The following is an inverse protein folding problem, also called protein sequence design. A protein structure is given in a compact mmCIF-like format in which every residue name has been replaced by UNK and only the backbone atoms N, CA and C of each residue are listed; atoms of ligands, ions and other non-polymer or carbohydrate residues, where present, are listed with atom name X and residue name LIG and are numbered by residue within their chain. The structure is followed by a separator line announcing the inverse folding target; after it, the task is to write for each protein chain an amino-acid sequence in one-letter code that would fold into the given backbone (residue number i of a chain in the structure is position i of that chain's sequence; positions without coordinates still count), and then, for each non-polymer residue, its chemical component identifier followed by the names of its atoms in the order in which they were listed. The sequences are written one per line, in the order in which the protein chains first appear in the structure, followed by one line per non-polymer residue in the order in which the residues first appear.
data_IF_115422179403
#
_entry.id   IF_115422179403
#
_cell.length_a   1.000
_cell.length_b   1.000
_cell.length_c   1.000
_cell.angle_alpha   90.00
_cell.angle_beta   90.00
_cell.angle_gamma   90.00
#
_symmetry.space_group_name_H-M   'P 1'
#
loop_
_entity.id
_entity.type
_entity.pdbx_description
1 polymer ?
#
# COMPACT_ATOMS: atom_id res chain seq x y z
N UNK A 1 -10.93 14.03 95.47
CA UNK A 1 -10.40 14.02 93.75
C UNK A 1 -10.61 12.68 93.65
N UNK A 2 -11.54 12.07 93.47
CA UNK A 2 -12.05 10.44 93.46
C UNK A 2 -12.22 9.90 92.45
N UNK A 3 -11.25 8.95 92.11
CA UNK A 3 -11.45 7.74 90.75
C UNK A 3 -12.24 7.17 90.49
N UNK A 4 -12.66 6.98 89.50
CA UNK A 4 -14.16 6.37 89.20
C UNK A 4 -13.27 4.87 88.42
N UNK A 5 -13.60 3.88 89.31
CA UNK A 5 -13.45 2.46 88.76
C UNK A 5 -14.37 1.64 87.41
N UNK A 6 -13.72 1.41 86.72
CA UNK A 6 -14.69 0.86 85.48
C UNK A 6 -14.85 -0.48 85.72
N UNK A 7 -16.04 -0.82 85.91
CA UNK A 7 -16.18 -2.31 86.02
C UNK A 7 -16.47 -3.41 85.03
N UNK A 8 -15.66 -4.47 85.38
CA UNK A 8 -15.43 -5.68 83.99
C UNK A 8 -16.72 -5.78 83.35
N UNK A 9 -17.86 -5.81 83.82
CA UNK A 9 -18.88 -5.64 82.94
C UNK A 9 -18.90 -4.64 82.20
N UNK A 10 -18.74 -3.78 82.24
CA UNK A 10 -18.46 -2.45 81.24
C UNK A 10 -17.22 -2.79 80.07
N UNK A 11 -16.34 -3.20 80.87
CA UNK A 11 -15.02 -3.50 79.76
C UNK A 11 -15.80 -4.74 78.70
N UNK A 12 -16.02 -5.60 78.85
CA UNK A 12 -16.77 -6.94 78.30
C UNK A 12 -17.73 -6.25 77.02
N UNK A 13 -18.64 -5.17 77.02
CA UNK A 13 -19.39 -4.93 76.75
C UNK A 13 -19.06 -4.09 75.57
N UNK A 14 -17.49 -3.46 75.57
CA UNK A 14 -16.89 -2.44 75.02
C UNK A 14 -16.11 -3.54 73.67
N UNK A 15 -15.39 -4.90 73.89
CA UNK A 15 -15.38 -5.81 73.40
C UNK A 15 -16.33 -6.43 72.47
N UNK A 16 -17.61 -6.49 72.91
CA UNK A 16 -18.72 -7.18 72.09
C UNK A 16 -19.12 -6.28 71.04
N UNK A 17 -18.33 -5.21 70.36
CA UNK A 17 -19.58 -4.15 69.22
C UNK A 17 -17.83 -4.31 68.01
N UNK A 18 -16.73 -5.32 68.33
CA UNK A 18 -15.72 -5.19 67.43
C UNK A 18 -15.39 -6.42 66.59
N UNK A 19 -16.72 -7.72 66.94
CA UNK A 19 -16.52 -9.05 66.83
C UNK A 19 -17.45 -9.52 65.76
N UNK A 20 -18.08 -8.24 64.73
CA UNK A 20 -19.27 -9.02 63.78
C UNK A 20 -18.58 -7.88 61.89
N UNK A 21 -17.77 -7.29 61.76
CA UNK A 21 -16.69 -7.20 60.57
C UNK A 21 -17.16 -9.01 59.66
N UNK A 22 -17.79 -9.17 59.68
CA UNK A 22 -18.42 -10.18 57.99
C UNK A 22 -17.39 -10.17 57.25
N UNK A 23 -16.48 -11.15 56.61
CA UNK A 23 -15.95 -11.07 55.80
C UNK A 23 -16.33 -10.66 54.64
N UNK A 24 -16.79 -9.70 54.34
CA UNK A 24 -16.66 -8.96 52.58
C UNK A 24 -15.57 -9.50 52.46
N UNK A 25 -15.29 -10.20 51.39
CA UNK A 25 -14.27 -10.82 50.78
C UNK A 25 -14.22 -9.64 50.18
N UNK A 26 -13.39 -8.48 50.27
CA UNK A 26 -12.40 -8.18 49.07
C UNK A 26 -11.84 -9.04 48.12
N UNK A 27 -12.66 -9.36 47.16
CA UNK A 27 -11.91 -9.74 45.84
C UNK A 27 -11.73 -8.48 45.14
N UNK A 28 -10.41 -8.53 45.94
CA UNK A 28 -9.19 -7.39 44.98
C UNK A 28 -9.68 -7.88 43.31
N UNK A 29 -10.63 -7.34 42.25
CA UNK A 29 -10.29 -7.51 41.15
C UNK A 29 -8.51 -8.13 41.08
N UNK A 30 -8.26 -9.51 40.68
CA UNK A 30 -7.47 -10.00 40.31
C UNK A 30 -7.36 -9.26 39.10
N UNK A 31 -5.84 -8.02 39.23
CA UNK A 31 -5.56 -7.78 38.21
C UNK A 31 -4.55 -9.15 37.09
N UNK A 32 -5.85 -9.68 36.46
CA UNK A 32 -5.39 -10.24 35.59
C UNK A 32 -4.52 -9.40 34.79
N UNK A 33 -3.46 -10.04 34.57
CA UNK A 33 -1.83 -9.30 34.48
C UNK A 33 -2.60 -9.06 32.63
N UNK A 34 -3.13 -7.53 32.03
CA UNK A 34 -3.63 -7.53 31.16
C UNK A 34 -2.82 -8.03 29.96
N UNK A 35 -2.99 -9.27 29.40
CA UNK A 35 -1.89 -10.18 28.40
C UNK A 35 -2.05 -9.53 27.33
N UNK A 36 -0.42 -9.20 26.79
CA UNK A 36 -0.16 -8.02 25.59
C UNK A 36 -0.90 -8.24 24.87
N UNK A 37 -1.52 -7.02 24.27
CA UNK A 37 -2.13 -7.00 22.67
C UNK A 37 -1.88 -7.48 21.45
N UNK A 38 -2.43 -8.38 20.94
CA UNK A 38 -2.11 -9.06 19.84
C UNK A 38 -2.37 -8.51 18.54
N UNK A 39 -1.78 -8.40 17.93
CA UNK A 39 -2.15 -7.57 16.57
C UNK A 39 -1.55 -8.03 15.71
N UNK A 40 -2.29 -8.87 14.59
CA UNK A 40 -1.63 -9.44 13.73
C UNK A 40 -1.81 -8.47 12.33
N UNK A 41 -0.49 -8.24 11.91
CA UNK A 41 -0.65 -7.38 10.26
C UNK A 41 -0.10 -8.55 9.00
N UNK A 42 -1.19 -8.85 8.34
CA UNK A 42 -1.15 -9.30 7.22
C UNK A 42 -0.76 -8.53 5.52
N UNK A 43 0.53 -9.22 4.98
CA UNK A 43 1.72 -8.32 3.88
C UNK A 43 2.46 -7.16 4.80
N UNK A 44 3.38 -7.74 3.84
CA UNK A 44 5.19 -6.98 4.35
C UNK A 44 5.22 -5.76 3.59
N UNK A 45 4.48 -5.36 2.50
CA UNK A 45 4.68 -4.03 2.32
C UNK A 45 4.35 -2.66 2.38
N UNK A 46 4.32 -1.45 1.54
CA UNK A 46 4.60 -0.35 2.48
C UNK A 46 3.43 -0.10 3.25
N UNK A 47 2.09 -0.63 3.26
CA UNK A 47 0.95 -0.39 4.63
C UNK A 47 1.31 -1.45 5.58
N UNK A 48 1.51 -2.71 5.81
CA UNK A 48 1.54 -3.94 6.76
C UNK A 48 3.38 -3.46 7.23
N UNK A 49 4.22 -3.18 6.47
CA UNK A 49 5.02 -3.55 7.25
C UNK A 49 5.59 -1.79 8.26
N UNK A 50 4.86 -0.43 7.46
CA UNK A 50 4.76 0.16 8.18
C UNK A 50 3.79 0.28 9.37
N UNK A 51 3.05 -0.15 9.36
CA UNK A 51 1.89 -0.79 10.72
C UNK A 51 2.63 -1.29 11.69
N UNK A 52 3.41 -2.62 11.46
CA UNK A 52 4.19 -3.36 12.37
C UNK A 52 5.18 -2.97 13.04
N UNK A 53 5.87 -1.68 12.03
CA UNK A 53 7.04 -0.75 12.56
C UNK A 53 6.68 0.34 13.69
N UNK A 54 5.34 0.68 13.41
CA UNK A 54 4.68 2.04 13.94
C UNK A 54 3.70 1.01 15.33
N UNK A 55 3.47 0.11 15.06
CA UNK A 55 2.51 -0.49 16.16
C UNK A 55 3.42 -0.91 17.55
N UNK A 56 4.76 -1.34 17.01
CA UNK A 56 6.15 -1.61 18.28
C UNK A 56 6.73 0.07 18.49
N UNK A 57 6.69 0.98 18.13
CA UNK A 57 7.19 2.19 18.54
C UNK A 57 6.18 2.73 19.08
N UNK A 58 5.13 3.11 19.06
CA UNK A 58 3.66 3.30 20.01
C UNK A 58 3.42 2.77 20.99
N UNK A 59 3.63 1.32 21.09
CA UNK A 59 3.68 0.41 22.08
C UNK A 59 4.50 -0.79 22.14
N UNK A 60 5.59 -0.85 22.86
CA UNK A 60 6.83 -1.58 22.51
C UNK A 60 6.57 -3.12 23.18
N UNK A 61 5.09 -3.11 23.98
CA UNK A 61 4.69 -3.79 24.99
C UNK A 61 3.18 -5.31 24.16
N UNK A 62 3.35 -4.68 23.16
CA UNK A 62 2.56 -5.44 21.93
C UNK A 62 3.09 -6.26 21.65
N UNK A 63 2.47 -7.68 21.57
CA UNK A 63 2.74 -8.96 20.37
C UNK A 63 2.24 -8.45 18.79
N UNK A 64 3.14 -8.76 18.40
CA UNK A 64 2.88 -8.02 16.73
C UNK A 64 3.45 -8.94 15.61
N UNK A 65 2.69 -9.90 15.68
CA UNK A 65 2.72 -10.58 14.52
C UNK A 65 2.37 -10.23 12.91
N UNK A 66 3.87 -9.91 12.08
CA UNK A 66 3.21 -9.45 10.77
C UNK A 66 3.63 -11.02 9.72
N UNK A 67 2.49 -11.15 9.01
CA UNK A 67 2.79 -12.48 8.02
C UNK A 67 2.77 -11.98 6.54
N UNK A 68 3.42 -12.75 5.86
CA UNK A 68 4.26 -11.77 4.56
C UNK A 68 4.51 -13.08 4.07
N UNK A 69 4.84 -13.88 3.13
CA UNK A 69 4.79 -15.46 2.36
C UNK A 69 6.55 -14.61 1.41
N UNK A 70 6.78 -13.75 1.21
CA UNK A 70 8.03 -13.44 0.38
C UNK A 70 8.73 -13.33 1.75
N UNK A 71 10.10 -13.65 1.35
CA UNK A 71 11.69 -13.46 2.56
C UNK A 71 11.87 -12.09 2.20
N UNK A 72 11.59 -11.24 1.55
CA UNK A 72 11.85 -9.91 0.88
C UNK A 72 10.58 -9.22 0.60
N UNK A 73 10.57 -7.96 0.05
CA UNK A 73 9.86 -7.21 -0.12
C UNK A 73 10.61 -6.37 -1.60
N UNK A 74 9.88 -6.46 -2.97
CA UNK A 74 10.36 -5.90 -3.78
C UNK A 74 9.54 -4.66 -4.44
N UNK A 75 9.97 -3.43 -4.27
CA UNK A 75 8.92 -2.26 -4.39
C UNK A 75 8.98 -1.82 -5.83
N UNK A 76 7.13 -2.12 -5.90
CA UNK A 76 7.15 -1.75 -7.12
C UNK A 76 7.35 0.19 -7.65
N UNK A 77 7.16 0.87 -6.54
CA UNK A 77 8.10 2.21 -6.88
C UNK A 77 9.35 2.05 -7.07
N UNK A 78 10.11 3.02 -7.68
CA UNK A 78 11.22 2.54 -8.59
C UNK A 78 11.28 1.14 -9.74
N UNK A 79 10.59 0.85 -9.51
CA UNK A 79 10.85 -0.78 -10.65
C UNK A 79 10.35 -0.02 -11.87
N UNK A 80 10.45 1.21 -12.26
CA UNK A 80 10.58 1.83 -13.62
C UNK A 80 11.81 1.93 -14.05
N UNK A 81 12.76 2.45 -12.77
CA UNK A 81 13.98 2.76 -12.78
C UNK A 81 14.98 1.33 -13.65
N UNK A 82 14.33 0.44 -12.79
CA UNK A 82 15.25 -0.95 -13.32
C UNK A 82 15.20 -1.60 -14.61
N UNK A 83 13.11 -1.34 -15.04
CA UNK A 83 12.66 -1.57 -16.60
C UNK A 83 13.83 -0.65 -17.39
N UNK A 84 14.21 1.01 -17.10
CA UNK A 84 14.56 1.85 -17.52
C UNK A 84 15.89 1.18 -18.11
N UNK A 85 17.03 0.88 -17.10
CA UNK A 85 17.99 -0.04 -16.97
C UNK A 85 19.30 1.29 -16.49
N UNK A 86 18.48 2.05 -14.94
CA UNK A 86 18.86 2.90 -14.44
C UNK A 86 19.31 2.51 -13.11
N UNK A 87 19.04 1.29 -12.86
CA UNK A 87 19.27 0.61 -11.22
C UNK A 87 18.92 -0.70 -11.46
N UNK A 88 19.95 -1.36 -10.38
CA UNK A 88 19.24 -3.15 -10.19
C UNK A 88 18.23 -3.63 -9.39
N UNK A 89 17.75 -4.81 -9.67
CA UNK A 89 16.58 -5.13 -8.87
C UNK A 89 17.10 -5.34 -7.25
N UNK A 90 18.32 -5.37 -6.98
CA UNK A 90 18.38 -5.16 -5.58
C UNK A 90 18.42 -3.65 -4.69
N UNK A 91 18.40 -2.80 -5.93
CA UNK A 91 18.44 -1.16 -5.39
C UNK A 91 16.65 -1.25 -4.84
N UNK A 92 15.79 -2.10 -5.31
CA UNK A 92 14.16 -2.19 -5.12
C UNK A 92 13.90 -3.06 -4.37
N UNK A 93 15.15 -3.97 -3.64
CA UNK A 93 14.73 -5.10 -2.44
C UNK A 93 14.74 -4.92 -1.25
N UNK A 94 14.27 -4.94 -0.50
CA UNK A 94 14.08 -4.68 0.80
C UNK A 94 14.30 -6.16 2.11
N UNK A 95 14.59 -6.32 2.79
CA UNK A 95 14.40 -7.10 4.45
C UNK A 95 13.70 -6.97 5.13
N UNK A 96 13.41 -7.85 5.59
CA UNK A 96 12.44 -7.04 6.76
C UNK A 96 13.17 -7.43 8.27
N UNK A 97 14.45 -7.72 8.08
CA UNK A 97 15.58 -7.46 9.85
C UNK A 97 15.09 -6.28 10.52
N UNK A 98 15.11 -5.22 10.12
CA UNK A 98 14.88 -3.77 10.86
C UNK A 98 13.62 -4.13 11.28
N UNK A 99 12.38 -4.71 10.54
CA UNK A 99 11.56 -4.94 11.59
C UNK A 99 11.57 -5.97 12.82
N UNK A 100 12.29 -7.26 12.50
CA UNK A 100 12.69 -8.19 13.80
C UNK A 100 13.40 -7.77 14.48
N UNK A 101 14.23 -6.58 14.25
CA UNK A 101 15.20 -5.71 15.09
C UNK A 101 14.45 -4.79 16.27
N UNK A 102 13.12 -4.62 15.83
CA UNK A 102 12.29 -3.45 16.32
C UNK A 102 11.55 -4.46 17.00
N UNK A 103 11.19 -6.24 17.36
CA UNK A 103 10.75 -6.73 18.28
C UNK A 103 9.33 -7.27 17.34
N UNK A 104 9.27 -7.05 15.60
CA UNK A 104 8.31 -7.47 15.23
C UNK A 104 8.55 -9.07 15.19
N UNK A 105 7.51 -10.26 15.41
CA UNK A 105 7.35 -11.32 14.46
C UNK A 105 6.95 -11.48 13.19
N UNK A 106 7.92 -11.61 12.47
CA UNK A 106 8.07 -11.62 11.25
C UNK A 106 7.63 -12.85 10.38
N UNK A 107 6.63 -13.48 10.26
CA UNK A 107 6.09 -14.88 9.97
C UNK A 107 6.11 -15.34 8.39
N UNK A 108 6.90 -15.93 8.11
CA UNK A 108 6.95 -16.64 6.30
C UNK A 108 5.70 -17.16 6.17
N UNK A 109 4.82 -16.81 6.07
CA UNK A 109 3.74 -18.00 5.28
C UNK A 109 2.86 -17.10 4.52
N UNK A 110 1.39 -17.30 4.22
CA UNK A 110 0.46 -16.97 3.28
C UNK A 110 -0.80 -17.10 4.44
N UNK A 111 -1.50 -16.12 4.46
CA UNK A 111 -3.16 -16.35 5.36
C UNK A 111 -3.74 -17.01 4.29
N UNK A 112 -4.47 -17.61 4.65
CA UNK A 112 -5.60 -18.59 3.73
C UNK A 112 -6.98 -18.15 4.25
N UNK A 113 -7.47 -17.63 5.53
CA UNK A 113 -8.79 -17.68 6.15
C UNK A 113 -8.54 -16.65 7.19
N UNK A 114 -9.92 -15.27 7.54
CA UNK A 114 -9.21 -14.72 8.51
C UNK A 114 -10.69 -14.90 8.95
N UNK A 115 -11.40 -15.22 10.43
CA UNK A 115 -12.14 -15.56 10.91
C UNK A 115 -12.53 -14.18 12.09
N UNK A 116 -13.63 -13.08 11.22
CA UNK A 116 -13.53 -11.91 12.45
C UNK A 116 -14.82 -12.36 13.62
N UNK A 117 -15.21 -13.53 13.84
CA UNK A 117 -15.95 -13.62 15.09
C UNK A 117 -14.80 -14.32 16.43
N UNK A 118 -14.35 -15.20 15.41
CA UNK A 118 -13.46 -15.82 16.91
C UNK A 118 -11.84 -15.14 16.81
N UNK A 119 -11.77 -14.50 15.83
CA UNK A 119 -10.45 -12.85 16.14
C UNK A 119 -8.85 -14.06 15.83
N UNK A 120 -9.37 -14.89 14.55
CA UNK A 120 -8.08 -15.34 14.22
C UNK A 120 -7.79 -15.66 12.81
N UNK A 121 -6.73 -15.82 12.44
CA UNK A 121 -6.08 -16.06 11.36
C UNK A 121 -5.67 -17.86 10.82
N UNK A 122 -6.47 -17.73 9.50
CA UNK A 122 -5.46 -19.08 9.12
C UNK A 122 -4.51 -19.73 8.13
N UNK A 123 -3.24 -19.83 8.13
CA UNK A 123 -2.08 -20.01 7.58
C UNK A 123 -1.96 -21.18 6.53
N UNK A 124 -1.19 -20.64 5.61
CA UNK A 124 -1.29 -22.50 4.90
C UNK A 124 -0.52 -23.62 5.16
N UNK A 125 0.30 -23.34 6.21
CA UNK A 125 0.97 -24.09 7.12
C UNK A 125 -0.43 -25.10 7.74
N UNK A 126 -1.35 -24.63 8.07
CA UNK A 126 -2.79 -25.16 9.01
C UNK A 126 -2.27 -24.59 10.18
N UNK A 127 -1.42 -23.71 10.35
CA UNK A 127 -1.31 -22.70 12.13
C UNK A 127 -2.65 -21.66 12.46
N UNK A 128 -3.00 -21.31 13.21
CA UNK A 128 -3.69 -20.88 13.77
C UNK A 128 -3.09 -19.54 14.64
N UNK A 129 -3.22 -18.24 14.20
CA UNK A 129 -2.71 -16.48 15.12
C UNK A 129 -4.23 -16.32 15.40
N UNK A 130 -3.94 -16.12 16.82
CA UNK A 130 -5.06 -15.08 17.38
C UNK A 130 -4.62 -13.88 17.52
N UNK A 131 -5.65 -12.93 17.34
CA UNK A 131 -5.68 -11.59 17.65
C UNK A 131 -6.41 -10.76 18.64
N UNK A 132 -6.42 -9.63 19.02
CA UNK A 132 -7.51 -8.80 19.65
C UNK A 132 -7.68 -7.56 18.49
N UNK A 133 -6.83 -7.59 17.30
CA UNK A 133 -7.13 -6.54 16.39
C UNK A 133 -5.98 -7.26 15.10
N UNK A 134 -6.22 -6.88 13.90
CA UNK A 134 -5.77 -7.65 12.89
C UNK A 134 -5.87 -5.87 11.96
N UNK A 135 -5.19 -6.10 10.94
CA UNK A 135 -4.45 -5.11 10.11
C UNK A 135 -4.19 -5.83 8.79
N UNK A 136 -4.85 -5.58 7.79
CA UNK A 136 -5.05 -6.16 6.51
C UNK A 136 -4.99 -5.27 5.44
N UNK A 137 -3.76 -5.46 5.19
CA UNK A 137 -2.86 -4.94 3.51
C UNK A 137 -2.33 -5.79 2.81
N UNK A 138 -3.25 -6.50 2.10
CA UNK A 138 -2.50 -6.96 0.79
C UNK A 138 -2.24 -6.52 -0.42
N UNK A 139 -2.27 -5.44 -0.61
CA UNK A 139 -2.23 -4.51 -1.97
C UNK A 139 -3.56 -5.04 -3.00
N UNK A 140 -3.24 -5.04 -3.80
CA UNK A 140 -4.37 -5.21 -5.23
C UNK A 140 -4.34 -6.69 -5.97
N UNK A 141 -5.15 -7.32 -6.31
CA UNK A 141 -5.42 -8.16 -7.30
C UNK A 141 -5.50 -7.64 -8.57
N UNK A 142 -5.38 -8.57 -9.65
CA UNK A 142 -5.78 -8.18 -10.71
C UNK A 142 -7.35 -8.89 -11.64
N UNK A 143 -8.22 -8.02 -12.08
CA UNK A 143 -9.29 -8.12 -12.56
C UNK A 143 -8.69 -8.83 -14.36
N UNK A 144 -8.12 -9.92 -14.55
CA UNK A 144 -7.60 -10.71 -15.71
C UNK A 144 -8.77 -10.63 -16.50
N UNK A 145 -10.34 -10.92 -16.46
CA UNK A 145 -11.47 -11.70 -16.96
C UNK A 145 -12.25 -9.71 -17.60
N UNK A 146 -11.50 -8.83 -17.23
CA UNK A 146 -11.68 -7.74 -17.94
C UNK A 146 -11.16 -7.29 -19.20
N UNK A 147 -10.14 -7.93 -19.84
CA UNK A 147 -10.01 -8.02 -21.20
C UNK A 147 -10.00 -9.62 -21.48
N UNK A 148 -10.95 -9.72 -23.06
CA UNK A 148 -10.76 -11.36 -23.26
C UNK A 148 -9.51 -11.49 -23.67
N UNK A 149 -9.41 -12.41 -23.75
CA UNK A 149 -8.34 -13.25 -23.77
C UNK A 149 -6.85 -13.25 -22.75
N UNK A 150 -7.47 -12.30 -21.81
CA UNK A 150 -6.17 -11.93 -20.73
C UNK A 150 -6.66 -12.80 -19.99
N UNK A 151 -5.67 -13.10 -19.09
CA UNK A 151 -5.43 -14.33 -17.72
C UNK A 151 -4.11 -14.35 -16.80
N UNK A 152 -3.85 -14.94 -16.12
CA UNK A 152 -2.65 -14.68 -15.00
C UNK A 152 -1.69 -15.51 -15.88
N UNK A 153 -1.76 -16.72 -16.11
CA UNK A 153 -0.81 -17.25 -17.25
C UNK A 153 -0.41 -16.60 -18.31
N UNK A 154 -1.31 -15.61 -19.05
CA UNK A 154 -0.20 -14.59 -19.99
C UNK A 154 0.15 -13.61 -19.47
N UNK A 155 0.30 -13.36 -18.14
CA UNK A 155 1.49 -12.36 -17.62
C UNK A 155 3.35 -12.78 -17.68
N UNK A 156 2.84 -14.21 -17.80
CA UNK A 156 4.20 -14.79 -18.07
C UNK A 156 4.97 -14.23 -19.17
N UNK A 157 4.31 -14.35 -20.27
CA UNK A 157 4.89 -13.44 -21.86
C UNK A 157 4.67 -12.19 -21.85
N UNK A 158 3.26 -11.61 -21.21
CA UNK A 158 3.25 -10.39 -21.47
C UNK A 158 2.65 -9.53 -20.38
N UNK A 159 3.96 -9.38 -19.91
CA UNK A 159 4.20 -9.01 -18.01
C UNK A 159 3.30 -7.71 -17.56
N UNK A 160 2.36 -7.72 -16.72
CA UNK A 160 1.99 -6.55 -16.12
C UNK A 160 2.83 -5.27 -15.36
N UNK A 161 4.20 -6.38 -14.86
CA UNK A 161 5.18 -5.27 -14.05
C UNK A 161 4.29 -4.50 -13.20
N UNK A 162 3.21 -4.78 -12.44
CA UNK A 162 2.28 -4.16 -11.44
C UNK A 162 2.69 -4.41 -9.54
N UNK A 163 2.69 -5.75 -9.69
CA UNK A 163 3.75 -6.40 -8.84
C UNK A 163 4.81 -6.45 -9.13
N UNK A 164 6.11 -5.70 -8.17
CA UNK A 164 7.67 -6.21 -8.97
C UNK A 164 8.11 -6.97 -8.54
N UNK A 165 9.48 -7.47 -9.03
CA UNK A 165 10.18 -8.90 -8.25
C UNK A 165 10.25 -9.39 -9.87
N UNK A 166 9.82 -10.39 -10.15
CA UNK A 166 9.72 -11.25 -11.36
C UNK A 166 9.21 -10.85 -12.52
N UNK A 167 8.07 -10.34 -12.43
CA UNK A 167 7.83 -9.56 -13.30
C UNK A 167 8.10 -8.30 -13.82
N UNK A 168 9.00 -7.54 -13.17
CA UNK A 168 9.43 -6.35 -13.34
C UNK A 168 10.82 -6.66 -14.32
N UNK A 169 12.18 -7.66 -13.75
CA UNK A 169 13.02 -8.52 -14.43
C UNK A 169 12.84 -9.17 -15.73
N UNK A 170 11.45 -9.57 -15.70
CA UNK A 170 10.57 -10.06 -16.85
C UNK A 170 10.62 -8.88 -18.36
N UNK A 171 10.17 -7.98 -17.72
CA UNK A 171 9.65 -6.90 -18.57
C UNK A 171 11.33 -6.12 -19.10
N UNK A 172 12.30 -6.23 -18.17
CA UNK A 172 13.91 -5.52 -18.43
C UNK A 172 13.97 -6.28 -19.61
N UNK A 173 13.88 -7.81 -19.11
CA UNK A 173 14.86 -8.76 -19.76
C UNK A 173 14.06 -8.24 -21.63
N UNK A 174 12.74 -8.48 -21.67
CA UNK A 174 12.50 -8.74 -22.46
C UNK A 174 12.31 -6.97 -23.86
N UNK A 175 12.62 -5.98 -22.73
CA UNK A 175 12.80 -4.94 -23.79
C UNK A 175 14.25 -4.72 -24.32
N UNK A 176 15.11 -5.71 -23.39
CA UNK A 176 16.96 -5.74 -23.72
C UNK A 176 16.82 -6.91 -25.02
N UNK A 177 16.23 -7.87 -24.87
CA UNK A 177 16.01 -8.67 -26.38
C UNK A 177 15.11 -8.42 -27.42
N UNK A 178 14.49 -7.04 -27.20
CA UNK A 178 14.04 -6.17 -28.45
C UNK A 178 14.96 -6.05 -29.11
N UNK A 179 14.56 -5.71 -30.99
CA UNK A 179 15.30 -5.65 -32.26
C UNK A 179 14.88 -3.82 -32.09
N UNK A 180 16.19 -3.36 -32.26
CA UNK A 180 16.64 -1.76 -32.35
C UNK A 180 15.70 -1.87 -33.90
N UNK A 181 14.31 -0.92 -33.23
CA UNK A 181 13.35 -0.63 -34.16
C UNK A 181 12.10 -1.59 -33.80
N UNK A 182 12.31 -2.51 -32.85
CA UNK A 182 10.74 -2.61 -32.39
C UNK A 182 9.74 -1.94 -31.32
N UNK A 183 8.70 -2.50 -31.22
CA UNK A 183 7.84 -1.53 -30.75
C UNK A 183 7.26 -2.15 -29.62
N UNK A 184 7.41 -1.40 -28.38
CA UNK A 184 6.68 -1.74 -26.65
C UNK A 184 5.36 -1.00 -26.98
N UNK A 185 4.59 -1.85 -26.56
CA UNK A 185 2.76 -1.46 -26.42
C UNK A 185 3.03 -1.45 -24.83
N UNK A 186 1.96 -0.51 -24.40
CA UNK A 186 1.70 -0.45 -23.28
C UNK A 186 0.58 -0.36 -22.95
N UNK A 187 -0.44 -1.00 -22.31
CA UNK A 187 -1.79 -0.71 -22.17
C UNK A 187 -2.29 -0.65 -20.08
N UNK A 188 -2.29 0.64 -19.79
CA UNK A 188 -2.80 1.06 -18.66
C UNK A 188 -4.26 0.78 -18.36
N UNK A 189 -4.72 0.40 -17.00
CA UNK A 189 -5.41 0.18 -16.72
C UNK A 189 -6.74 1.35 -16.53
N UNK A 190 -8.69 1.58 -16.60
CA UNK A 190 -9.28 2.30 -16.00
C UNK A 190 -9.04 2.44 -14.20
N UNK A 191 -9.56 3.71 -14.09
CA UNK A 191 -9.18 3.91 -12.58
C UNK A 191 -10.59 3.13 -11.69
N UNK A 192 -10.80 2.90 -10.68
CA UNK A 192 -9.37 3.29 -9.82
C UNK A 192 -8.11 2.07 -9.77
N UNK A 193 -6.89 2.20 -9.67
CA UNK A 193 -5.69 1.85 -9.66
C UNK A 193 -4.37 2.07 -8.88
N UNK A 194 -3.28 1.34 -8.86
CA UNK A 194 -1.86 1.46 -8.16
C UNK A 194 -1.94 2.51 -9.05
N UNK A 195 -0.71 3.31 -8.56
CA UNK A 195 -0.11 4.04 -8.52
C UNK A 195 -0.54 5.31 -10.02
N UNK A 196 -1.90 6.22 -10.36
CA UNK A 196 -2.03 6.57 -11.62
C UNK A 196 -0.87 7.24 -12.04
N UNK A 197 0.41 7.83 -11.75
CA UNK A 197 0.78 8.44 -12.65
C UNK A 197 2.81 7.59 -12.99
N UNK A 198 2.10 6.05 -12.44
CA UNK A 198 3.19 4.92 -12.97
C UNK A 198 3.33 4.72 -14.41
N UNK A 199 1.98 4.61 -15.11
CA UNK A 199 2.15 3.85 -16.59
C UNK A 199 2.90 5.15 -17.22
N UNK A 200 2.30 6.20 -16.98
CA UNK A 200 3.81 8.01 -17.71
C UNK A 200 5.25 7.91 -17.30
N UNK A 201 5.32 7.47 -15.94
CA UNK A 201 6.74 7.40 -15.73
C UNK A 201 7.38 5.78 -16.68
N UNK A 202 6.81 4.84 -16.70
CA UNK A 202 7.19 3.78 -17.29
C UNK A 202 7.30 4.08 -18.73
N UNK A 203 6.30 5.15 -19.16
CA UNK A 203 6.06 5.29 -21.07
C UNK A 203 7.88 5.98 -20.93
N UNK A 204 8.07 6.69 -20.23
CA UNK A 204 8.80 7.66 -20.06
C UNK A 204 10.32 6.86 -19.51
N UNK A 205 10.40 6.19 -19.29
CA UNK A 205 12.09 5.47 -18.84
C UNK A 205 12.35 4.76 -19.73
N UNK A 206 11.07 3.75 -20.22
CA UNK A 206 10.87 2.85 -21.61
C UNK A 206 11.74 3.81 -22.59
N UNK A 207 11.58 5.44 -23.10
CA UNK A 207 12.06 5.90 -24.06
C UNK A 207 12.94 6.21 -23.61
N UNK A 208 13.23 6.57 -22.52
CA UNK A 208 14.96 6.96 -22.07
C UNK A 208 15.72 5.56 -22.31
N UNK A 209 15.65 4.83 -22.13
CA UNK A 209 16.27 3.51 -22.76
C UNK A 209 16.16 3.65 -24.06
N UNK A 210 15.49 3.74 -24.71
CA UNK A 210 14.78 3.43 -26.35
C UNK A 210 16.08 4.68 -27.02
N UNK A 211 15.79 5.92 -26.45
CA UNK A 211 16.46 6.88 -27.08
C UNK A 211 18.30 6.76 -27.07
N UNK A 212 19.19 5.81 -25.90
CA UNK A 212 20.36 5.89 -25.59
C UNK A 212 20.64 4.10 -26.39
N UNK A 213 19.96 3.33 -26.50
CA UNK A 213 20.15 2.21 -26.71
C UNK A 213 19.25 1.63 -28.19
N UNK A 214 18.12 1.82 -28.36
CA UNK A 214 17.15 1.67 -29.32
C UNK A 214 16.64 2.36 -29.81
N UNK A 215 17.35 3.46 -31.00
CA UNK A 215 16.76 4.69 -30.92
C UNK A 215 15.52 4.56 -32.32
N UNK A 216 15.51 3.69 -32.80
CA UNK A 216 14.84 3.11 -33.82
C UNK A 216 13.21 2.80 -33.49
N UNK A 217 13.25 2.13 -31.97
CA UNK A 217 11.89 1.51 -31.23
C UNK A 217 11.39 2.84 -31.21
N UNK A 218 9.79 2.13 -31.07
CA UNK A 218 8.42 3.29 -31.04
C UNK A 218 7.93 2.59 -29.76
N UNK A 219 7.13 4.10 -29.00
CA UNK A 219 5.98 2.94 -27.83
C UNK A 219 4.98 3.58 -28.17
N UNK A 220 3.82 2.76 -28.60
CA UNK A 220 2.25 3.01 -28.27
C UNK A 220 1.68 2.67 -27.25
N UNK A 221 0.61 3.66 -27.24
CA UNK A 221 0.06 3.38 -25.60
C UNK A 221 -1.59 3.36 -25.86
N UNK A 222 -1.80 2.35 -25.14
CA UNK A 222 -3.79 2.10 -25.37
C UNK A 222 -4.28 2.74 -24.64
N UNK A 223 -4.48 3.77 -24.04
CA UNK A 223 -4.99 4.06 -22.57
C UNK A 223 -6.72 4.02 -22.64
N UNK A 224 -7.43 4.09 -21.95
CA UNK A 224 -8.72 4.14 -21.97
C UNK A 224 -9.58 4.91 -21.00
N UNK A 225 -8.57 5.95 -20.69
CA UNK A 225 -8.97 7.16 -19.78
C UNK A 225 -8.72 7.74 -21.02
N UNK A 226 -9.38 9.42 -20.89
CA UNK A 226 -9.19 10.75 -21.66
C UNK A 226 -8.32 11.49 -20.92
N UNK A 227 -7.70 11.55 -19.68
CA UNK A 227 -6.93 11.81 -18.72
C UNK A 227 -5.82 10.91 -18.26
N UNK A 228 -4.92 11.43 -17.86
CA UNK A 228 -4.23 10.98 -16.47
C UNK A 228 -3.57 12.13 -15.84
N UNK A 229 -3.02 10.83 -14.66
CA UNK A 229 -2.16 12.27 -13.88
C UNK A 229 -0.85 12.73 -14.23
N UNK A 230 -0.84 13.98 -13.94
CA UNK A 230 0.16 15.15 -14.50
C UNK A 230 0.52 14.80 -15.94
N UNK A 231 -0.37 14.27 -16.77
CA UNK A 231 -0.86 14.45 -17.98
C UNK A 231 0.02 16.04 -19.05
N UNK A 232 -0.05 17.02 -18.72
CA UNK A 232 0.21 18.36 -19.40
C UNK A 232 1.53 17.73 -18.71
N UNK A 233 2.40 17.70 -17.90
CA UNK A 233 3.75 17.26 -17.19
C UNK A 233 4.51 16.58 -18.21
N UNK A 234 4.21 15.19 -18.21
CA UNK A 234 4.47 14.44 -18.87
C UNK A 234 4.71 14.75 -20.29
N UNK A 235 3.48 15.18 -20.94
CA UNK A 235 3.27 15.19 -22.10
C UNK A 235 4.90 16.25 -22.63
N UNK A 236 5.21 17.43 -21.85
CA UNK A 236 5.78 18.50 -22.15
C UNK A 236 6.93 17.63 -21.83
N UNK A 237 7.82 16.89 -21.04
CA UNK A 237 8.79 16.01 -21.09
C UNK A 237 8.84 15.70 -22.13
N UNK A 238 8.01 14.98 -22.88
CA UNK A 238 8.01 13.78 -23.44
C UNK A 238 8.55 14.48 -25.19
N UNK A 239 7.79 15.49 -24.80
CA UNK A 239 7.77 16.72 -26.31
C UNK A 239 9.37 17.52 -26.21
N UNK A 240 9.88 17.20 -25.52
CA UNK A 240 11.32 17.72 -25.06
C UNK A 240 12.67 16.49 -25.35
N UNK A 241 12.41 15.79 -24.67
CA UNK A 241 12.89 14.49 -24.67
C UNK A 241 13.22 13.69 -25.54
N UNK A 242 11.78 13.45 -25.70
CA UNK A 242 11.44 12.16 -27.03
C UNK A 242 10.63 12.49 -28.09
N UNK A 243 10.84 13.21 -28.79
CA UNK A 243 10.11 13.87 -29.65
C UNK A 243 10.04 12.50 -30.78
N UNK A 244 8.54 12.49 -31.50
CA UNK A 244 8.11 11.16 -32.01
C UNK A 244 8.45 9.61 -31.61
N UNK A 245 8.47 9.56 -30.65
CA UNK A 245 8.59 8.21 -30.10
C UNK A 245 7.85 7.26 -29.68
N UNK A 246 6.68 8.79 -29.29
CA UNK A 246 5.64 7.96 -28.08
C UNK A 246 4.11 8.24 -29.33
N UNK A 247 3.29 7.46 -29.38
CA UNK A 247 2.08 7.68 -30.22
C UNK A 247 1.11 7.04 -28.66
N UNK A 248 0.62 8.62 -28.41
CA UNK A 248 -0.70 8.09 -27.08
C UNK A 248 -1.40 8.23 -27.62
N UNK A 249 -2.41 7.26 -27.42
CA UNK A 249 -3.96 6.89 -27.83
C UNK A 249 -4.71 6.84 -26.76
N UNK A 250 -5.73 7.98 -26.35
CA UNK A 250 -6.42 7.95 -25.62
C UNK A 250 -7.86 7.53 -25.79
N UNK A 251 -8.67 7.76 -24.91
CA UNK A 251 -9.74 7.09 -25.03
C UNK A 251 -11.03 7.10 -25.84
N UNK A 252 -10.93 8.29 -26.46
CA UNK A 252 -11.53 8.89 -27.94
C UNK A 252 -11.04 8.73 -29.04
N UNK A 253 -9.25 8.10 -29.19
CA UNK A 253 -8.64 8.13 -30.10
C UNK A 253 -8.14 6.73 -30.57
N UNK A 254 -9.03 6.05 -30.18
CA UNK A 254 -8.88 4.07 -29.97
C UNK A 254 -8.34 3.59 -29.01
N UNK A 255 -7.75 3.85 -28.10
CA UNK A 255 -7.11 3.74 -26.70
C UNK A 255 -7.38 2.68 -25.85
N UNK A 256 -8.95 2.17 -26.06
CA UNK A 256 -10.03 1.15 -25.65
C UNK A 256 -9.11 -0.37 -25.75
N UNK A 257 -8.62 -1.10 -24.87
CA UNK A 257 -8.08 -2.63 -25.63
C UNK A 257 -9.31 -3.67 -24.91
N UNK A 258 -9.89 -4.59 -26.13
CA UNK A 258 -11.45 -4.97 -25.88
C UNK A 258 -10.96 -6.72 -25.35
N UNK A 259 -9.90 -7.09 -26.02
CA UNK A 259 -9.12 -8.36 -26.12
C UNK A 259 -7.88 -8.36 -26.53
N UNK A 260 -6.94 -9.53 -26.15
CA UNK A 260 -5.85 -9.37 -26.52
C UNK A 260 -5.35 -10.84 -27.16
N UNK A 261 -4.05 -11.38 -27.81
CA UNK A 261 -3.86 -12.15 -28.64
C UNK A 261 -2.65 -12.80 -27.97
N UNK A 262 -2.46 -13.27 -27.05
CA UNK A 262 -0.80 -13.65 -26.32
C UNK A 262 0.16 -14.16 -27.57
N UNK A 263 -0.25 -14.98 -27.93
CA UNK A 263 0.67 -15.74 -29.18
C UNK A 263 1.01 -14.44 -30.17
N UNK A 264 0.30 -13.63 -30.84
CA UNK A 264 0.24 -13.12 -31.39
C UNK A 264 1.25 -11.83 -31.09
N UNK A 265 1.13 -11.67 -29.67
CA UNK A 265 1.31 -10.27 -28.99
C UNK A 265 0.42 -9.06 -29.47
N UNK A 266 -1.01 -9.45 -29.69
CA UNK A 266 -1.74 -8.30 -30.66
C UNK A 266 -2.74 -7.57 -30.01
N UNK A 267 -3.12 -6.20 -29.47
CA UNK A 267 -4.11 -6.15 -28.41
C UNK A 267 -4.95 -5.54 -29.69
N UNK A 268 -6.92 -6.19 -29.13
CA UNK A 268 -7.41 -5.32 -29.94
C UNK A 268 -8.45 -4.42 -29.57
N UNK A 269 -8.86 -3.02 -30.47
CA UNK A 269 -9.17 -2.08 -29.83
C UNK A 269 -10.52 -2.03 -31.04
N UNK A 270 -11.46 -0.91 -30.18
CA UNK A 270 -12.48 -0.93 -31.40
C UNK A 270 -12.71 -0.86 -33.00
N UNK A 271 -11.28 -0.21 -33.20
CA UNK A 271 -11.04 0.39 -35.03
C UNK A 271 -9.94 -0.34 -35.39
N UNK A 272 -9.32 -1.42 -34.45
CA UNK A 272 -8.42 -2.04 -35.61
C UNK A 272 -7.71 -2.81 -34.35
N UNK A 273 -6.09 -3.17 -34.77
CA UNK A 273 -5.29 -4.57 -34.00
C UNK A 273 -3.73 -3.75 -33.61
N UNK A 274 -3.26 -3.68 -32.66
CA UNK A 274 -2.10 -2.83 -32.82
C UNK A 274 -1.49 -4.44 -32.33
N UNK A 275 -0.19 -4.68 -32.83
CA UNK A 275 0.88 -5.57 -32.70
C UNK A 275 2.30 -4.82 -32.01
N UNK A 276 2.85 -5.42 -30.68
CA UNK A 276 3.79 -5.34 -30.24
C UNK A 276 4.89 -6.72 -30.29
N UNK A 277 6.18 -6.07 -30.36
CA UNK A 277 7.34 -6.62 -30.37
C UNK A 277 7.21 -7.21 -28.63
N UNK A 278 7.54 -5.98 -27.61
CA UNK A 278 7.08 -6.36 -26.31
C UNK A 278 5.68 -5.98 -25.84
N UNK A 279 4.94 -6.64 -25.19
CA UNK A 279 3.56 -5.61 -24.62
C UNK A 279 3.35 -5.89 -23.04
N UNK A 280 2.98 -4.48 -22.44
CA UNK A 280 3.20 -4.55 -21.30
C UNK A 280 1.46 -4.16 -20.93
N UNK A 281 0.74 -4.99 -20.65
CA UNK A 281 -0.68 -5.18 -20.63
C UNK A 281 -0.88 -4.84 -19.18
N UNK A 282 -1.43 -3.98 -18.35
CA UNK A 282 -1.89 -3.86 -17.21
C UNK A 282 -3.11 -3.62 -16.69
N UNK A 283 -3.57 -4.99 -16.22
CA UNK A 283 -5.24 -5.25 -15.75
C UNK A 283 -5.54 -4.43 -14.79
N UNK A 284 -7.20 -4.29 -15.36
CA UNK A 284 -8.08 -3.48 -14.07
C UNK A 284 -7.88 -4.18 -12.96
N UNK A 285 -7.93 -3.27 -11.74
CA UNK A 285 -7.27 -4.04 -10.20
C UNK A 285 -8.79 -4.13 -9.39
N UNK A 286 -8.56 -4.85 -8.40
CA UNK A 286 -9.45 -5.64 -6.92
C UNK A 286 -8.23 -4.94 -6.13
N UNK A 287 -9.10 -5.25 -4.61
CA UNK A 287 -8.20 -5.41 -3.36
C UNK A 287 -7.69 -6.57 -3.27
N UNK A 288 -6.44 -7.02 -2.60
CA UNK A 288 -5.83 -8.65 -2.88
C UNK A 288 -6.94 -9.31 -1.95
N UNK A 289 -6.82 -10.78 -2.60
CA UNK A 289 -7.84 -11.95 -2.50
C UNK A 289 -8.09 -12.28 -1.25
N UNK A 290 -7.03 -12.15 -0.29
CA UNK A 290 -7.42 -12.06 1.25
C UNK A 290 -8.46 -11.59 1.82
N UNK A 291 -8.51 -10.72 1.22
CA UNK A 291 -9.54 -9.32 1.42
C UNK A 291 -10.64 -9.96 0.88
N UNK A 292 -11.22 -10.62 0.08
CA UNK A 292 -12.34 -10.39 -0.67
C UNK A 292 -12.72 -11.85 0.16
N UNK A 293 -11.74 -12.76 0.36
CA UNK A 293 -11.89 -14.27 0.97
C UNK A 293 -12.33 -13.92 2.78
N UNK A 294 -11.83 -12.90 3.17
CA UNK A 294 -12.61 -12.31 4.36
C UNK A 294 -13.63 -11.54 4.53
N UNK A 295 -14.69 -11.46 3.95
CA UNK A 295 -15.60 -10.69 3.31
C UNK A 295 -15.41 -9.36 3.55
N UNK A 296 -14.15 -8.61 3.47
CA UNK A 296 -13.58 -7.35 3.63
C UNK A 296 -14.25 -6.36 2.66
N UNK A 297 -14.61 -6.98 1.43
CA UNK A 297 -14.74 -5.72 0.43
C UNK A 297 -16.38 -5.79 -0.32
N UNK A 298 -16.32 -4.52 -0.61
CA UNK A 298 -17.91 -4.21 -1.05
C UNK A 298 -18.45 -4.79 -2.54
N UNK A 299 -19.24 -4.78 -3.61
CA UNK A 299 -19.31 -4.91 -4.82
C UNK A 299 -18.37 -4.57 -5.58
N UNK A 300 -17.58 -3.20 -5.38
CA UNK A 300 -16.31 -2.83 -6.38
C UNK A 300 -15.06 -3.63 -6.32
N UNK A 301 -14.95 -4.22 -5.18
CA UNK A 301 -13.81 -5.19 -5.26
C UNK A 301 -13.14 -4.55 -3.75
N UNK A 302 -13.48 -3.44 -3.13
CA UNK A 302 -12.26 -3.08 -2.70
C UNK A 302 -12.97 -2.89 -1.17
N UNK A 303 -12.39 -2.26 0.27
CA UNK A 303 -12.62 -2.55 1.21
C UNK A 303 -13.09 -1.05 2.05
N UNK A 304 -14.40 -1.15 2.25
CA UNK A 304 -15.09 0.19 3.17
C UNK A 304 -14.54 0.11 4.46
N UNK A 305 -14.13 1.40 4.94
CA UNK A 305 -13.40 1.42 6.56
C UNK A 305 -14.18 2.58 6.72
N UNK A 306 -14.06 2.78 8.22
CA UNK A 306 -14.01 3.90 8.98
C UNK A 306 -12.92 4.93 8.71
N UNK A 307 -12.72 6.24 8.05
CA UNK A 307 -11.64 6.71 7.98
C UNK A 307 -10.88 7.60 8.85
N UNK A 308 -11.29 7.48 9.98
CA UNK A 308 -10.92 7.99 11.07
C UNK A 308 -9.49 6.95 11.63
N UNK A 309 -10.29 5.32 11.54
CA UNK A 309 -9.32 4.38 12.25
C UNK A 309 -8.69 3.03 10.98
N UNK A 310 -9.26 3.33 10.02
CA UNK A 310 -9.11 2.13 8.76
C UNK A 310 -9.79 1.02 9.74
N UNK A 311 -10.58 1.03 10.55
CA UNK A 311 -11.56 -0.42 10.80
C UNK A 311 -12.16 -0.68 9.82
N UNK A 312 -12.66 -1.70 9.38
CA UNK A 312 -13.42 -2.25 8.99
C UNK A 312 -15.29 -1.90 8.74
N UNK A 313 -15.55 -1.51 8.15
CA UNK A 313 -17.44 -1.37 8.18
C UNK A 313 -18.09 -2.08 8.51
N UNK A 314 -17.26 -3.59 8.08
CA UNK A 314 -18.14 -4.85 7.91
C UNK A 314 -18.20 -5.73 8.80
N UNK A 315 -16.15 -5.78 9.08
CA UNK A 315 -16.08 -6.81 10.49
C UNK A 315 -15.35 -5.53 11.22
N UNK A 316 -15.79 -5.64 12.65
CA UNK A 316 -14.95 -5.39 14.07
C UNK A 316 -13.83 -5.69 14.32
N UNK A 317 -12.83 -5.18 14.91
CA UNK A 317 -11.52 -5.50 15.16
C UNK A 317 -10.79 -5.76 13.91
N UNK A 318 -10.92 -5.85 12.52
CA UNK A 318 -10.46 -5.72 11.55
C UNK A 318 -9.77 -4.03 10.65
N UNK A 319 -8.90 -3.97 10.39
CA UNK A 319 -8.25 -2.74 9.93
C UNK A 319 -8.07 -3.09 8.31
N UNK A 320 -8.27 -1.89 7.54
CA UNK A 320 -7.76 -2.21 6.33
C UNK A 320 -6.89 -1.07 5.67
N UNK A 321 -5.98 -1.16 5.33
CA UNK A 321 -5.21 -0.24 4.93
C UNK A 321 -4.26 -0.11 3.71
N UNK A 322 -4.01 1.14 2.63
CA UNK A 322 -2.76 1.27 1.80
C UNK A 322 -4.16 0.37 0.34
N UNK A 323 -3.54 -0.07 -0.34
CA UNK A 323 -4.34 -0.09 -1.87
C UNK A 323 -5.77 -0.61 -1.71
N UNK A 324 -5.92 -1.48 -0.63
CA UNK A 324 -7.03 -2.58 -1.00
C UNK A 324 -8.44 -1.60 -0.02
N UNK A 325 -7.79 -0.62 0.60
CA UNK A 325 -8.65 0.72 1.08
C UNK A 325 -9.97 1.43 0.05
N UNK A 326 -10.70 1.75 0.54
CA UNK A 326 -11.53 2.83 0.17
C UNK A 326 -11.22 4.25 0.88
N UNK A 327 -9.89 4.56 0.51
CA UNK A 327 -9.47 5.95 1.21
C UNK A 327 -9.52 7.14 0.41
N UNK A 328 -10.31 7.17 -0.76
CA UNK A 328 -10.97 8.15 -1.35
C UNK A 328 -10.94 9.53 -0.59
N UNK A 329 -10.25 10.66 -0.73
CA UNK A 329 -9.18 11.10 -2.14
C UNK A 329 -8.02 10.70 -1.96
N UNK A 330 -7.46 10.17 -1.18
CA UNK A 330 -6.14 10.29 -1.38
C UNK A 330 -5.90 8.77 -2.99
N UNK A 331 -4.69 8.70 -3.32
CA UNK A 331 -4.56 8.01 -3.83
C UNK A 331 -3.98 6.11 -3.92
N UNK A 332 -3.90 5.48 -4.18
CA UNK A 332 -3.47 4.11 -4.48
C UNK A 332 -1.97 4.12 -4.35
N UNK A 333 -1.42 4.26 -3.45
CA UNK A 333 0.24 4.82 -3.73
C UNK A 333 1.51 3.96 -2.27
N UNK A 334 2.31 4.21 -2.53
CA UNK A 334 2.94 3.32 -1.42
C UNK A 334 3.30 4.86 -0.15
N UNK A 335 3.34 6.23 -0.71
CA UNK A 335 3.42 7.33 0.39
C UNK A 335 2.09 7.26 1.11
N UNK A 336 0.87 6.75 0.50
CA UNK A 336 -0.38 6.93 1.00
C UNK A 336 -0.33 5.87 1.88
N UNK A 337 -0.17 4.24 1.52
CA UNK A 337 -0.31 3.47 2.42
C UNK A 337 0.39 3.91 3.47
N UNK A 338 1.80 4.25 3.28
CA UNK A 338 2.87 4.13 4.65
C UNK A 338 1.94 4.95 5.87
N UNK A 339 1.07 6.56 5.03
CA UNK A 339 0.68 7.38 6.08
C UNK A 339 -0.87 6.80 6.45
N UNK A 340 -1.58 6.10 5.86
CA UNK A 340 -2.33 5.36 6.38
C UNK A 340 -2.07 4.31 7.75
N UNK A 341 -1.41 3.84 7.11
CA UNK A 341 -0.39 3.15 8.25
C UNK A 341 -0.18 3.18 9.80
N UNK A 342 0.60 4.88 9.91
CA UNK A 342 0.85 5.70 10.80
C UNK A 342 0.03 5.67 11.62
N UNK A 343 -1.49 6.49 10.90
CA UNK A 343 -2.85 6.54 11.86
C UNK A 343 -3.48 5.27 12.16
N UNK A 344 -3.14 4.05 11.41
CA UNK A 344 -4.04 2.87 12.08
C UNK A 344 -3.14 2.49 13.13
N UNK A 345 -2.07 2.54 13.22
CA UNK A 345 -0.98 1.67 14.37
C UNK A 345 -1.69 2.74 15.39
N UNK A 346 -1.61 4.16 14.63
CA UNK A 346 -1.62 4.76 16.42
C UNK A 346 -3.40 4.72 16.88
N UNK A 347 -4.51 4.60 16.02
CA UNK A 347 -5.71 4.10 16.49
C UNK A 347 -5.66 2.99 17.21
N UNK A 348 -5.16 1.71 16.59
CA UNK A 348 -5.11 0.54 17.16
C UNK A 348 -4.70 0.28 18.04
N UNK A 349 -3.71 1.46 18.58
CA UNK A 349 -2.79 1.36 20.05
C UNK A 349 -3.67 1.93 20.95
N UNK A 350 -4.45 2.96 20.30
CA UNK A 350 -5.49 4.04 21.74
C UNK A 350 -6.54 3.06 21.49
N UNK A 351 -7.17 2.28 20.78
CA UNK A 351 -8.59 1.50 20.75
C UNK A 351 -7.74 0.48 22.22
N UNK A 352 -6.95 -0.49 21.97
CA UNK A 352 -6.58 -1.07 22.85
C UNK A 352 -5.99 -1.00 24.27
N UNK A 353 -5.80 0.32 24.08
CA UNK A 353 -5.88 1.34 25.42
C UNK A 353 -7.50 1.69 26.31
N UNK A 354 -8.33 1.38 25.25
CA UNK A 354 -9.77 1.76 25.74
C UNK A 354 -9.73 3.16 25.30
N UNK A 355 -9.01 3.72 24.77
CA UNK A 355 -8.86 5.61 24.69
C UNK A 355 -9.42 5.94 22.98
N UNK A 356 -9.88 6.75 23.30
CA UNK A 356 -10.47 7.46 22.08
C UNK A 356 -9.16 7.89 20.74
N UNK A 357 -9.50 7.34 19.57
CA UNK A 357 -8.30 7.46 18.19
C UNK A 357 -8.28 9.38 18.65
N UNK A 358 -7.32 9.26 17.93
CA UNK A 358 -6.86 10.97 17.81
C UNK A 358 -7.87 11.19 16.00
N UNK A 359 -8.07 12.98 16.07
CA UNK A 359 -8.13 13.13 14.87
C UNK A 359 -6.92 13.02 13.51
N UNK A 360 -7.42 12.29 12.50
CA UNK A 360 -6.02 11.72 11.56
C UNK A 360 -5.23 13.20 10.23
N UNK A 361 -4.38 12.97 10.19
CA UNK A 361 -3.69 14.16 9.54
C UNK A 361 -3.15 13.15 8.09
N UNK A 362 -2.82 13.52 6.86
CA UNK A 362 -1.78 12.33 6.09
C UNK A 362 -1.48 13.41 5.06
N UNK A 363 -0.47 12.88 4.35
CA UNK A 363 0.19 13.38 3.28
C UNK A 363 0.34 12.47 2.44
N UNK A 364 0.53 12.64 0.91
CA UNK A 364 0.61 11.82 0.17
C UNK A 364 2.02 13.07 -1.33
N UNK A 365 2.79 12.09 -1.84
CA UNK A 365 3.92 12.51 -2.66
C UNK A 365 3.69 11.46 -3.64
N UNK A 366 3.40 11.97 -4.65
CA UNK A 366 4.26 10.57 -5.94
C UNK A 366 4.51 11.30 -6.92
N UNK A 367 6.21 11.26 -6.34
CA UNK A 367 7.19 11.42 -8.15
C UNK A 367 7.43 10.79 -9.29
N UNK A 368 7.53 11.05 -10.05
CA UNK A 368 7.96 10.50 -11.36
C UNK A 368 9.20 10.48 -11.86
N UNK A 369 10.17 9.85 -12.40
CA UNK A 369 11.46 10.28 -13.79
C UNK A 369 10.42 10.15 -15.04
N UNK A 370 10.79 11.57 -16.10
CA UNK A 370 10.67 11.50 -16.86
C UNK A 370 11.92 10.76 -17.85
N UNK A 371 13.35 11.31 -17.37
CA UNK A 371 14.59 10.72 -17.64
C UNK A 371 15.17 10.54 -16.27
N UNK A 372 16.43 10.39 -16.31
CA UNK A 372 16.92 10.04 -14.62
C UNK A 372 17.50 11.47 -14.26
N UNK A 373 17.14 12.47 -14.71
CA UNK A 373 17.78 14.02 -14.12
C UNK A 373 16.47 14.97 -14.74
N UNK A 374 14.84 14.47 -15.23
CA UNK A 374 14.10 15.27 -15.17
C UNK A 374 12.67 14.74 -14.45
N UNK A 375 12.51 14.74 -13.12
CA UNK A 375 11.60 14.88 -12.19
C UNK A 375 10.62 15.47 -12.59
N UNK A 376 9.56 14.93 -11.98
CA UNK A 376 8.02 15.36 -11.78
C UNK A 376 7.35 15.00 -10.61
N UNK A 377 6.37 15.86 -10.39
CA UNK A 377 5.75 15.48 -8.62
C UNK A 377 3.78 15.91 -8.51
N UNK A 378 2.95 15.08 -7.46
CA UNK A 378 1.97 15.48 -7.65
C UNK A 378 2.06 15.79 -5.94
N UNK A 379 1.56 15.96 -5.13
CA UNK A 379 1.70 15.88 -3.63
C UNK A 379 0.06 16.92 -3.40
N UNK A 380 -0.15 16.30 -1.89
CA UNK A 380 -1.19 16.94 -1.54
C UNK A 380 -1.37 16.16 -0.46
N UNK A 381 -1.61 17.23 1.07
CA UNK A 381 -1.97 17.29 2.41
C UNK A 381 -3.60 16.93 2.22
N UNK A 382 -3.86 15.92 3.52
CA UNK A 382 -5.35 15.65 3.69
C UNK A 382 -5.54 15.41 5.26
N UNK A 383 -6.59 15.98 5.89
CA UNK A 383 -7.91 16.27 6.93
C UNK A 383 -8.61 15.49 7.02
N UNK A 384 -9.27 15.18 8.05
CA UNK A 384 -10.33 14.42 8.64
C UNK A 384 -11.42 15.54 8.95
N UNK A 385 -12.84 15.55 8.36
CA UNK A 385 -14.07 16.00 8.63
C UNK A 385 -15.16 15.48 8.47
N UNK A 386 -16.12 15.96 9.06
CA UNK A 386 -17.55 15.12 8.86
C UNK A 386 -17.41 13.40 8.77
N UNK A 387 -16.29 12.87 9.21
CA UNK A 387 -16.17 11.40 8.87
C UNK A 387 -15.56 10.82 8.09
N UNK A 388 -14.82 11.69 7.42
CA UNK A 388 -14.23 11.75 5.99
C UNK A 388 -12.99 12.17 6.22
N UNK A 389 -12.14 11.82 5.24
CA UNK A 389 -10.78 12.34 4.52
C UNK A 389 -10.85 13.36 3.52
N UNK A 390 -10.66 14.40 3.60
CA UNK A 390 -10.42 15.30 3.25
C UNK A 390 -9.48 16.02 2.43
N UNK A 391 -9.29 16.65 1.46
CA UNK A 391 -8.14 17.72 0.95
C UNK A 391 -7.66 18.75 1.85
N UNK A 392 -6.54 19.46 2.15
CA UNK A 392 -6.53 20.62 2.93
C UNK A 392 -6.44 21.43 1.50
N UNK A 393 -7.37 22.35 1.46
CA UNK A 393 -7.72 23.54 0.99
C UNK A 393 -5.59 24.70 0.75
N UNK A 394 -5.28 24.51 -0.65
CA UNK A 394 -3.98 25.37 -0.51
C UNK A 394 -2.90 24.88 -0.39
N UNK A 395 -3.09 23.47 0.21
CA UNK A 395 -1.93 22.51 0.06
C UNK A 395 -1.98 21.71 -0.91
N UNK A 396 -0.22 21.08 -1.33
CA UNK A 396 -0.11 20.67 -2.46
C UNK A 396 -0.18 20.32 -4.08
N UNK A 397 -0.27 20.06 -4.90
CA UNK A 397 -0.43 20.45 -6.62
C UNK A 397 0.59 19.99 -7.08
N UNK A 398 0.88 19.70 -8.31
CA UNK A 398 1.75 19.26 -9.30
C UNK A 398 2.83 20.74 -9.58
N UNK A 399 3.60 19.81 -10.20
CA UNK A 399 5.19 20.73 -10.56
C UNK A 399 4.20 21.43 -11.97
N UNK A 400 4.87 22.79 -11.44
CA UNK A 400 4.47 23.77 -12.73
C UNK A 400 5.26 23.20 -14.05
N UNK A 401 4.32 23.24 -14.77
CA UNK A 401 4.66 23.40 -16.38
C UNK A 401 5.41 24.42 -16.57
N UNK A 402 6.42 24.43 -17.65
CA UNK A 402 7.22 25.48 -18.23
C UNK A 402 8.82 25.45 -17.03
N UNK A 403 8.86 24.70 -16.04
CA UNK A 403 9.88 24.74 -14.86
C UNK A 403 11.27 24.33 -15.47
N UNK A 404 12.28 25.27 -15.15
CA UNK A 404 13.30 25.03 -15.49
C UNK A 404 14.41 23.85 -15.44
N UNK A 405 15.30 23.60 -16.30
CA UNK A 405 15.64 22.37 -16.07
C UNK A 405 16.64 21.87 -14.95
N UNK A 406 16.91 22.96 -14.08
CA UNK A 406 17.61 22.77 -13.00
C UNK A 406 16.56 22.32 -11.63
N UNK A 407 15.21 22.90 -12.03
CA UNK A 407 13.88 22.21 -11.43
C UNK A 407 13.66 21.08 -11.48
N UNK A 408 14.03 20.62 -12.24
CA UNK A 408 13.36 19.10 -13.08
C UNK A 408 14.44 18.45 -12.49
N UNK A 409 15.62 18.51 -11.98
CA UNK A 409 16.86 17.79 -12.03
C UNK A 409 17.04 17.72 -10.40
N UNK A 410 16.24 18.67 -9.87
CA UNK A 410 16.25 18.77 -8.27
C UNK A 410 14.84 17.95 -8.26
N UNK A 411 13.86 17.43 -8.78
CA UNK A 411 12.55 16.83 -8.43
C UNK A 411 13.17 15.61 -8.58
N UNK A 412 13.81 15.34 -9.92
CA UNK A 412 14.61 13.89 -9.80
C UNK A 412 15.56 13.14 -8.53
N UNK A 413 16.27 14.52 -8.58
CA UNK A 413 17.06 14.05 -7.14
C UNK A 413 16.11 14.12 -5.46
N UNK A 414 14.88 14.69 -5.48
CA UNK A 414 14.52 14.49 -4.33
C UNK A 414 13.29 12.92 -4.29
N UNK A 415 13.41 12.66 -5.47
CA UNK A 415 12.37 11.50 -6.10
C UNK A 415 13.42 10.30 -5.29
N UNK A 416 14.65 10.10 -5.68
CA UNK A 416 15.59 9.27 -4.79
C UNK A 416 15.84 9.40 -3.56
N UNK A 417 15.70 11.03 -3.13
CA UNK A 417 16.04 10.70 -1.89
C UNK A 417 14.37 10.17 -0.95
N UNK A 418 13.12 11.09 -1.43
CA UNK A 418 12.43 10.32 -1.43
C UNK A 418 12.45 8.57 -1.00
N UNK A 419 12.66 8.11 -2.15
CA UNK A 419 12.71 6.49 -1.87
C UNK A 419 13.36 6.09 -0.89
N UNK A 420 14.96 6.68 -0.26
CA UNK A 420 15.51 5.79 0.46
C UNK A 420 15.30 6.46 1.76
N UNK A 421 14.34 7.27 1.66
CA UNK A 421 13.90 7.71 3.34
C UNK A 421 12.65 7.10 3.29
N UNK A 422 11.98 6.63 2.81
CA UNK A 422 10.20 5.98 3.19
C UNK A 422 11.08 4.33 2.96
N UNK A 423 11.80 3.76 2.26
CA UNK A 423 12.52 2.47 2.45
C UNK A 423 12.87 2.61 3.73
N UNK A 424 13.97 3.16 4.02
CA UNK A 424 14.19 3.47 5.52
C UNK A 424 13.26 3.08 6.67
N UNK A 425 12.85 4.46 6.62
CA UNK A 425 11.19 4.51 7.99
C UNK A 425 10.48 2.88 7.83
N UNK A 426 10.19 2.18 6.70
CA UNK A 426 9.43 1.11 6.81
C UNK A 426 10.01 0.09 6.93
N UNK A 427 11.28 -0.37 6.03
CA UNK A 427 11.74 -1.59 7.01
C UNK A 427 13.13 -2.02 7.11
N UNK A 428 13.54 -0.41 7.78
CA UNK A 428 14.69 0.10 8.53
C UNK A 428 16.29 -0.23 8.63
#
# INVERSE_FOLDING_TARGET
MSKKNISRRTFNQLLGAAGAATAVGLAAPSVMAAGKGRVVVIGGGFGGATAANYLKQFDPSLDVTMIEPNKTFVTCPFSNTVIGGLNDISFITQSFDGLRARGVNVVHDMVTMIDAAKKEVTLSSGKTIYFDRCIVSPGIDFKYEAIEGNSAALAETMPHAWKAGPQTSLLRKQLEAMPNGGTFLISPPPNPFRCPPGPGERISLVANYFKQHKPKSKIIVLDPKQKFSKQGLFKEGWAKLYPGMIDYRHQSDDGVVLRVDGDKKTLYTDFGEVTGDVVNLIPAQKAGKIAAIAGLTNDQGWCPINQQTFESTIHKNIHVIGDASVSTPMPKSGFAASTQAKICAGAVVAMLKGEAPGTPKFANTCYSLVSADYGISVAMVYGFADGHITKIKGSGGLSPTGASDSFRKQEANYAEGWYKSITKDIWG
#
